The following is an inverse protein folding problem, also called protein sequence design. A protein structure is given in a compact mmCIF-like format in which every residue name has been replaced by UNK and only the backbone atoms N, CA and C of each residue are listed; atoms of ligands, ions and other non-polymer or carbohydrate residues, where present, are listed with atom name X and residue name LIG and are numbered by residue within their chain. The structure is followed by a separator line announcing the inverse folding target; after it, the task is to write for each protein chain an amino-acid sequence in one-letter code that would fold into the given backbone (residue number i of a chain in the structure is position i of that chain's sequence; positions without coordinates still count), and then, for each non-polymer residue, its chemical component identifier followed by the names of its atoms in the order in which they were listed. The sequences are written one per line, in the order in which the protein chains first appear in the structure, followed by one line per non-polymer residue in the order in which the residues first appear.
data_IF_428014256476
#
_entry.id   IF_428014256476
#
_cell.length_a   1.000
_cell.length_b   1.000
_cell.length_c   1.000
_cell.angle_alpha   90.00
_cell.angle_beta   90.00
_cell.angle_gamma   90.00
#
_symmetry.space_group_name_H-M   'P 1'
#
loop_
_entity.id
_entity.type
_entity.pdbx_description
1 polymer ?
#
# COMPACT_ATOMS: atom_id res chain seq x y z
N UNK A 1 -9.26 6.23 -24.07
CA UNK A 1 -9.49 7.41 -23.70
C UNK A 1 -8.04 7.94 -22.74
N UNK A 2 -7.47 7.36 -21.82
CA UNK A 2 -5.97 7.99 -21.26
C UNK A 2 -5.30 8.15 -22.50
N UNK A 3 -4.87 7.55 -23.25
CA UNK A 3 -3.93 7.99 -24.47
C UNK A 3 -4.33 9.07 -25.70
N UNK A 4 -5.63 9.38 -25.57
CA UNK A 4 -6.70 10.17 -26.36
C UNK A 4 -6.65 11.84 -25.80
N UNK A 5 -6.51 13.17 -27.02
CA UNK A 5 -6.84 14.39 -26.63
C UNK A 5 -7.81 14.82 -25.57
N UNK A 6 -8.57 14.02 -25.23
CA UNK A 6 -9.72 14.42 -24.38
C UNK A 6 -9.69 14.02 -22.89
N UNK A 7 -8.58 13.30 -22.57
CA UNK A 7 -7.63 13.00 -21.54
C UNK A 7 -6.05 13.97 -20.96
N UNK A 8 -5.61 14.67 -21.88
CA UNK A 8 -4.62 15.79 -21.63
C UNK A 8 -4.59 16.23 -20.44
N UNK A 9 -6.09 16.92 -19.38
CA UNK A 9 -5.88 17.09 -18.18
C UNK A 9 -5.87 16.42 -17.17
N UNK A 10 -5.95 15.05 -17.52
CA UNK A 10 -5.93 14.04 -16.56
C UNK A 10 -4.20 13.44 -16.06
N UNK A 11 -3.56 14.34 -14.85
CA UNK A 11 -2.51 13.56 -15.00
C UNK A 11 -2.47 13.65 -12.89
N UNK A 12 -1.03 12.62 -12.84
CA UNK A 12 -1.07 11.96 -11.29
C UNK A 12 -1.75 11.41 -10.45
N UNK A 13 -3.11 10.69 -11.84
CA UNK A 13 -3.42 9.74 -10.80
C UNK A 13 -3.50 8.20 -11.16
N UNK A 14 -3.66 7.35 -9.97
CA UNK A 14 -3.24 6.38 -9.99
C UNK A 14 -4.88 5.83 -10.00
N UNK A 15 -4.74 4.70 -11.16
CA UNK A 15 -6.04 4.43 -11.62
C UNK A 15 -5.64 2.36 -11.92
N UNK A 16 -6.76 1.79 -11.26
CA UNK A 16 -6.60 0.00 -11.02
C UNK A 16 -8.04 -0.16 -12.01
N UNK A 17 -7.55 -1.23 -13.14
CA UNK A 17 -8.38 -1.70 -14.56
C UNK A 17 -8.33 -3.42 -13.82
N UNK A 18 -9.59 -3.74 -14.38
CA UNK A 18 -9.47 -5.42 -13.99
C UNK A 18 -10.66 -5.87 -14.61
N UNK A 19 -11.03 -6.34 -15.58
CA UNK A 19 -11.78 -7.04 -16.48
C UNK A 19 -12.71 -5.68 -16.71
N UNK A 20 -14.29 -5.63 -15.95
CA UNK A 20 -15.19 -4.80 -16.35
C UNK A 20 -15.02 -3.83 -14.90
N UNK A 21 -13.95 -3.64 -14.41
CA UNK A 21 -13.74 -3.04 -13.34
C UNK A 21 -12.50 -1.62 -13.39
N UNK A 22 -13.28 -0.96 -13.08
CA UNK A 22 -12.13 0.81 -13.23
C UNK A 22 -12.16 1.30 -11.66
N UNK A 23 -11.27 1.94 -11.04
CA UNK A 23 -10.99 2.50 -9.72
C UNK A 23 -9.84 3.38 -9.80
N UNK A 24 -10.48 4.28 -9.25
CA UNK A 24 -9.93 5.80 -8.93
C UNK A 24 -8.93 5.43 -7.43
N UNK A 25 -7.79 5.44 -7.74
CA UNK A 25 -7.24 5.71 -6.33
C UNK A 25 -7.38 7.04 -5.82
N UNK A 26 -7.48 7.34 -4.18
CA UNK A 26 -6.87 8.64 -3.78
C UNK A 26 -5.45 8.47 -3.32
N UNK A 27 -4.69 9.05 -2.97
CA UNK A 27 -3.20 9.62 -3.03
C UNK A 27 -3.01 9.11 -1.24
N UNK A 28 -2.00 8.27 -1.20
CA UNK A 28 -1.93 7.96 0.54
C UNK A 28 -1.32 9.46 0.77
N UNK A 29 -1.93 10.08 1.76
CA UNK A 29 -1.56 11.49 2.69
C UNK A 29 -0.66 10.60 3.41
N UNK A 30 0.95 11.82 3.71
CA UNK A 30 1.59 11.44 4.78
C UNK A 30 0.97 11.00 6.21
N UNK A 31 0.43 9.99 7.14
CA UNK A 31 -0.29 10.01 8.07
C UNK A 31 0.48 10.00 9.56
N UNK A 32 1.63 10.19 9.67
CA UNK A 32 2.93 10.13 10.72
C UNK A 32 3.79 10.41 9.87
N UNK A 33 5.08 11.20 10.63
CA UNK A 33 6.83 11.57 9.94
C UNK A 33 7.05 11.70 11.28
N UNK A 34 7.86 11.00 11.90
CA UNK A 34 9.03 10.80 12.46
C UNK A 34 10.69 11.46 11.82
N UNK A 35 10.92 12.21 12.93
CA UNK A 35 12.47 12.81 12.85
C UNK A 35 13.79 12.65 13.91
N UNK A 36 14.56 11.90 13.35
CA UNK A 36 15.80 11.79 14.10
C UNK A 36 16.76 12.77 13.58
N UNK A 37 17.48 13.05 14.85
CA UNK A 37 19.05 13.31 14.33
C UNK A 37 20.03 12.61 13.88
N UNK A 38 20.32 12.72 13.11
CA UNK A 38 21.43 11.55 12.36
C UNK A 38 20.61 10.30 11.38
N UNK A 39 19.58 10.45 11.23
CA UNK A 39 18.38 9.82 10.52
C UNK A 39 18.15 8.51 11.75
N UNK A 40 17.62 7.35 10.58
CA UNK A 40 17.14 5.98 11.42
C UNK A 40 18.16 4.97 11.51
N UNK A 41 18.69 4.48 12.30
CA UNK A 41 19.88 2.95 11.92
C UNK A 41 18.70 1.85 12.16
N UNK A 42 18.84 0.73 11.23
CA UNK A 42 18.32 -0.53 11.57
C UNK A 42 18.11 -0.34 13.09
N UNK A 43 18.95 -0.93 13.75
CA UNK A 43 18.72 -1.36 15.64
C UNK A 43 18.33 -0.04 15.72
N UNK A 44 17.92 1.19 15.66
CA UNK A 44 16.91 2.13 16.36
C UNK A 44 15.27 1.39 15.53
N UNK A 45 15.27 1.60 14.59
CA UNK A 45 13.99 1.22 14.22
C UNK A 45 13.88 -0.16 15.08
N UNK A 46 14.52 -1.09 14.74
CA UNK A 46 13.96 -2.81 15.57
C UNK A 46 14.07 -2.40 16.89
N UNK A 47 14.21 -2.02 17.83
CA UNK A 47 13.88 -1.50 19.19
C UNK A 47 12.51 -0.50 19.56
N UNK A 48 12.44 0.37 18.62
CA UNK A 48 11.64 1.16 18.64
C UNK A 48 10.93 1.56 17.49
N UNK A 49 10.19 0.88 16.83
CA UNK A 49 9.27 1.15 15.78
C UNK A 49 8.54 2.13 16.09
N UNK A 50 8.67 3.67 15.60
CA UNK A 50 7.56 4.53 15.51
C UNK A 50 6.05 4.30 15.57
N UNK A 51 5.94 3.50 14.51
CA UNK A 51 4.83 3.37 13.45
C UNK A 51 3.81 2.11 14.53
N UNK A 52 4.49 1.59 15.17
CA UNK A 52 3.93 0.31 15.87
C UNK A 52 2.45 0.43 16.20
N UNK A 53 1.68 -0.46 15.76
CA UNK A 53 0.63 -0.21 15.98
C UNK A 53 -0.26 1.23 15.18
N UNK A 54 -0.02 1.51 14.25
CA UNK A 54 -0.26 2.84 13.60
C UNK A 54 -0.65 2.37 11.61
N UNK A 55 -0.83 0.73 11.68
CA UNK A 55 -1.27 0.25 10.73
C UNK A 55 -2.24 1.11 10.00
N UNK A 56 -1.92 1.84 8.34
CA UNK A 56 -3.15 2.25 7.65
C UNK A 56 -3.96 1.11 7.24
N UNK A 57 -5.07 1.40 6.97
CA UNK A 57 -6.12 0.71 6.24
C UNK A 57 -6.24 0.18 4.90
N UNK A 58 -5.06 1.05 4.10
CA UNK A 58 -5.24 1.87 2.73
C UNK A 58 -4.17 0.60 2.13
N UNK A 59 -4.28 0.25 1.37
CA UNK A 59 -3.82 -1.12 0.65
C UNK A 59 -4.65 -1.92 -0.56
N UNK A 60 -4.61 -2.77 -1.43
CA UNK A 60 -5.42 -3.96 -1.93
C UNK A 60 -5.95 -4.71 -0.99
N UNK A 61 -6.73 -5.25 -0.70
CA UNK A 61 -7.36 -6.23 -0.11
C UNK A 61 -7.59 -7.34 -1.06
N UNK A 62 -6.53 -8.30 -1.51
CA UNK A 62 -6.49 -9.17 -2.35
C UNK A 62 -7.88 -10.06 -2.11
N UNK A 63 -8.29 -10.61 -3.34
CA UNK A 63 -9.09 -11.27 -2.75
C UNK A 63 -8.27 -12.91 -2.21
N UNK A 64 -9.12 -13.68 -1.67
CA UNK A 64 -8.31 -14.89 -1.25
C UNK A 64 -7.98 -15.46 -2.66
N UNK A 65 -6.49 -16.19 -1.84
CA UNK A 65 -5.74 -17.36 -2.56
C UNK A 65 -6.52 -18.24 -3.21
N UNK A 66 -6.57 -18.89 -4.14
CA UNK A 66 -7.21 -19.93 -4.69
C UNK A 66 -6.67 -21.16 -3.79
N UNK A 67 -7.56 -21.85 -3.35
CA UNK A 67 -7.18 -23.05 -2.26
C UNK A 67 -5.89 -24.11 -2.56
N UNK A 68 -5.59 -23.99 -3.83
CA UNK A 68 -4.07 -24.59 -4.34
C UNK A 68 -3.06 -23.72 -3.70
N UNK A 69 -3.09 -22.33 -3.46
CA UNK A 69 -2.26 -21.56 -3.64
C UNK A 69 -1.88 -20.92 -1.72
N UNK A 70 -2.79 -21.29 -0.90
CA UNK A 70 -3.26 -20.99 0.62
C UNK A 70 -1.61 -21.41 1.22
N UNK A 71 -1.15 -20.60 1.97
CA UNK A 71 -0.21 -21.05 2.50
C UNK A 71 -0.56 -22.02 3.78
N UNK A 72 -0.15 -23.16 3.81
CA UNK A 72 0.07 -24.24 4.89
C UNK A 72 0.72 -23.31 6.19
N UNK A 73 -0.56 -23.19 7.01
CA UNK A 73 -0.73 -22.62 8.57
C UNK A 73 0.61 -23.28 8.99
N UNK A 74 1.93 -22.19 8.95
CA UNK A 74 2.86 -23.38 9.64
C UNK A 74 2.61 -23.05 11.05
N UNK A 75 2.30 -24.45 12.04
CA UNK A 75 1.49 -24.49 12.94
C UNK A 75 2.44 -23.63 14.36
N UNK A 76 1.18 -23.34 14.79
CA UNK A 76 1.66 -22.30 16.08
C UNK A 76 2.89 -23.27 17.25
N UNK A 77 3.89 -22.64 16.80
CA UNK A 77 5.00 -22.96 18.27
C UNK A 77 4.94 -22.33 19.41
#
# INVERSE_FOLDING_TARGET
FLASEEAAGITGQAIGVGGDRLQLWSHPEAVESEYRDGGWSYEELAAAFPFAGKQQSVGEKFPPLPEELQPQTAGAK
#
